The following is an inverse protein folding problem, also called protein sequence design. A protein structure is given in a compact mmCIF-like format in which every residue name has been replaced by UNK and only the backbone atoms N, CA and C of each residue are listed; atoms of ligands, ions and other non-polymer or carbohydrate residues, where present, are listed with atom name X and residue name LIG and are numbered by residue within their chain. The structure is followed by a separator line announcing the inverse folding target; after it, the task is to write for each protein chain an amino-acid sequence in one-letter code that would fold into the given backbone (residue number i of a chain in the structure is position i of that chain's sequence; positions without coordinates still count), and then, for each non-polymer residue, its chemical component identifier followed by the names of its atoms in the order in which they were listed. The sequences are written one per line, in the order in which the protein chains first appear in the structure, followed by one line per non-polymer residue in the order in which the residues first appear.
data_IF_028894412153
#
_entry.id   IF_028894412153
#
_cell.length_a   1.000
_cell.length_b   1.000
_cell.length_c   1.000
_cell.angle_alpha   90.00
_cell.angle_beta   90.00
_cell.angle_gamma   90.00
#
_symmetry.space_group_name_H-M   'P 1'
#
loop_
_entity.id
_entity.type
_entity.pdbx_description
1 polymer ?
#
# COMPACT_ATOMS: atom_id res chain seq x y z
N UNK A 1 -51.26 75.76 -36.83
CA UNK A 1 -49.99 75.99 -35.58
C UNK A 1 -50.41 74.80 -35.05
N UNK A 2 -49.21 73.66 -35.45
CA UNK A 2 -47.96 73.48 -35.03
C UNK A 2 -47.81 72.52 -33.19
N UNK A 3 -47.60 71.49 -33.35
CA UNK A 3 -46.73 70.94 -32.50
C UNK A 3 -46.08 71.01 -31.10
N UNK A 4 -46.66 69.40 -30.53
CA UNK A 4 -45.35 69.31 -29.82
C UNK A 4 -46.37 67.90 -29.03
N UNK A 5 -46.11 66.60 -28.82
CA UNK A 5 -45.25 65.89 -28.63
C UNK A 5 -44.32 65.63 -27.79
N UNK A 6 -44.00 64.57 -27.20
CA UNK A 6 -43.31 63.78 -26.12
C UNK A 6 -42.92 64.18 -24.58
N UNK A 7 -43.23 62.00 -24.22
CA UNK A 7 -42.01 61.54 -23.78
C UNK A 7 -42.41 61.78 -21.57
N UNK A 8 -43.46 60.87 -21.72
CA UNK A 8 -43.19 60.27 -20.35
C UNK A 8 -42.09 58.90 -20.38
N UNK A 9 -40.85 59.28 -19.98
CA UNK A 9 -39.92 58.41 -19.82
C UNK A 9 -39.63 57.87 -18.16
N UNK A 10 -40.30 56.64 -17.98
CA UNK A 10 -40.12 55.30 -17.36
C UNK A 10 -38.94 55.98 -16.47
N UNK A 11 -39.25 55.80 -15.07
CA UNK A 11 -38.42 56.31 -13.77
C UNK A 11 -38.59 54.43 -13.34
N UNK A 12 -37.56 53.65 -13.87
CA UNK A 12 -37.60 52.19 -13.39
C UNK A 12 -36.75 52.52 -11.73
N UNK A 13 -36.94 51.49 -10.59
CA UNK A 13 -36.23 51.69 -9.63
C UNK A 13 -34.74 51.26 -9.40
N UNK A 14 -33.89 51.52 -9.14
CA UNK A 14 -32.48 51.36 -9.02
C UNK A 14 -31.96 50.00 -8.95
N UNK A 15 -33.26 48.96 -8.25
CA UNK A 15 -33.00 47.96 -7.74
C UNK A 15 -32.98 46.88 -9.13
N UNK A 16 -33.48 47.11 -10.22
CA UNK A 16 -33.83 46.44 -11.55
C UNK A 16 -32.49 46.80 -12.34
N UNK A 17 -31.54 47.90 -12.15
CA UNK A 17 -30.52 47.88 -12.83
C UNK A 17 -29.33 47.48 -12.44
N UNK A 18 -29.43 47.17 -11.46
CA UNK A 18 -28.28 46.59 -10.65
C UNK A 18 -28.37 45.21 -10.64
N UNK A 19 -29.62 44.69 -10.66
CA UNK A 19 -29.90 42.98 -10.86
C UNK A 19 -29.27 42.65 -12.23
N UNK A 20 -29.67 43.38 -13.62
CA UNK A 20 -29.68 42.91 -14.78
C UNK A 20 -28.04 43.18 -14.94
N UNK A 21 -27.00 44.32 -14.10
CA UNK A 21 -25.72 44.09 -14.34
C UNK A 21 -25.03 42.81 -13.24
N UNK A 22 -25.78 42.97 -12.17
CA UNK A 22 -24.70 41.22 -11.44
C UNK A 22 -25.33 40.11 -12.38
N UNK A 23 -26.58 40.20 -13.53
CA UNK A 23 -27.02 39.02 -14.36
C UNK A 23 -25.84 38.90 -15.37
N UNK A 24 -25.35 39.71 -15.64
CA UNK A 24 -24.63 40.19 -17.02
C UNK A 24 -22.91 39.85 -16.36
N UNK A 25 -22.54 40.17 -15.55
CA UNK A 25 -21.39 39.78 -14.98
C UNK A 25 -21.18 38.66 -14.86
N UNK A 26 -22.05 37.71 -14.04
CA UNK A 26 -22.58 36.23 -13.84
C UNK A 26 -22.25 35.52 -14.73
N UNK A 27 -22.85 36.06 -16.29
CA UNK A 27 -23.25 35.57 -17.71
C UNK A 27 -21.41 35.27 -18.15
N UNK A 28 -21.14 36.87 -18.03
CA UNK A 28 -19.29 37.20 -18.61
C UNK A 28 -18.38 35.82 -17.31
N UNK A 29 -18.67 35.97 -16.26
CA UNK A 29 -17.64 35.35 -15.52
C UNK A 29 -18.28 33.65 -16.33
N UNK A 30 -19.23 33.43 -16.55
CA UNK A 30 -19.16 31.72 -16.90
C UNK A 30 -19.00 31.45 -18.71
N UNK A 31 -19.04 32.86 -19.15
CA UNK A 31 -18.30 32.66 -20.64
C UNK A 31 -16.38 32.76 -20.78
N UNK A 32 -16.38 33.18 -19.60
CA UNK A 32 -14.72 33.74 -19.58
C UNK A 32 -14.43 32.41 -18.75
N UNK A 33 -14.91 31.50 -17.83
CA UNK A 33 -14.88 30.29 -17.30
C UNK A 33 -14.52 29.50 -18.74
N UNK A 34 -15.73 29.28 -19.52
CA UNK A 34 -15.92 28.03 -20.63
C UNK A 34 -14.64 28.89 -21.34
N UNK A 35 -14.52 30.03 -22.10
CA UNK A 35 -13.86 30.28 -22.76
C UNK A 35 -12.15 29.59 -22.47
N UNK A 36 -11.27 30.20 -21.41
CA UNK A 36 -10.53 29.75 -20.50
C UNK A 36 -10.50 27.82 -20.67
N UNK A 37 -11.52 27.29 -20.01
CA UNK A 37 -11.49 25.68 -20.55
C UNK A 37 -11.29 25.63 -21.91
N UNK A 38 -11.64 26.22 -23.28
CA UNK A 38 -11.52 25.74 -24.36
C UNK A 38 -10.37 26.67 -24.81
N UNK A 39 -9.34 26.97 -23.87
CA UNK A 39 -7.97 27.75 -24.36
C UNK A 39 -7.47 27.29 -23.57
N UNK A 40 -7.46 26.21 -22.45
CA UNK A 40 -6.81 24.92 -21.93
C UNK A 40 -5.95 24.74 -22.70
N UNK A 41 -4.21 25.02 -22.39
CA UNK A 41 -3.01 24.21 -23.14
C UNK A 41 -3.82 23.16 -24.24
N UNK A 42 -3.54 23.14 -25.38
CA UNK A 42 -3.89 21.35 -25.65
C UNK A 42 -3.64 20.52 -25.19
N UNK A 43 -4.17 19.52 -24.53
CA UNK A 43 -4.28 18.38 -23.59
C UNK A 43 -2.58 17.80 -24.21
N UNK A 44 -1.91 18.03 -23.52
CA UNK A 44 -0.03 18.24 -23.77
C UNK A 44 -0.62 16.19 -24.13
N UNK A 45 -0.06 16.01 -25.28
CA UNK A 45 0.10 14.75 -25.59
C UNK A 45 0.93 13.78 -24.96
N UNK A 46 0.84 13.11 -23.96
CA UNK A 46 1.32 12.45 -23.28
C UNK A 46 2.64 11.41 -23.69
N UNK A 47 3.05 10.93 -23.51
CA UNK A 47 3.84 10.38 -24.50
C UNK A 47 3.92 8.98 -24.14
N UNK A 48 3.60 7.63 -25.11
CA UNK A 48 3.17 6.55 -24.87
C UNK A 48 3.49 5.51 -23.85
N UNK A 49 3.53 5.11 -22.89
CA UNK A 49 4.30 4.35 -21.92
C UNK A 49 4.71 3.18 -22.72
N UNK A 50 6.18 2.95 -22.30
CA UNK A 50 7.00 2.09 -23.35
C UNK A 50 7.22 0.85 -23.04
N UNK A 51 6.89 -0.26 -22.89
CA UNK A 51 7.20 -1.45 -22.40
C UNK A 51 8.32 -1.88 -22.39
N UNK A 52 9.34 -2.08 -22.15
CA UNK A 52 10.69 -2.77 -22.40
C UNK A 52 9.87 -4.52 -23.03
N UNK A 53 11.04 -5.26 -24.02
CA UNK A 53 10.27 -6.60 -24.13
C UNK A 53 11.89 -7.40 -22.95
N UNK A 54 12.46 -6.62 -22.67
CA UNK A 54 13.16 -7.36 -21.18
C UNK A 54 12.40 -8.03 -20.56
N UNK A 55 12.81 -9.15 -19.56
CA UNK A 55 12.18 -9.60 -18.29
C UNK A 55 11.14 -10.58 -18.92
N UNK A 56 10.71 -10.74 -17.86
CA UNK A 56 9.49 -12.50 -18.27
C UNK A 56 8.14 -11.61 -18.63
N UNK A 57 7.89 -12.27 -19.45
CA UNK A 57 6.66 -11.90 -20.31
C UNK A 57 5.42 -12.18 -19.53
N UNK A 58 5.21 -12.81 -18.27
CA UNK A 58 4.37 -13.27 -17.61
C UNK A 58 5.12 -13.68 -15.50
N UNK A 59 3.85 -14.10 -15.39
CA UNK A 59 4.22 -14.65 -13.76
C UNK A 59 4.90 -16.22 -14.01
N UNK A 60 4.29 -16.93 -14.65
CA UNK A 60 4.63 -17.84 -14.71
C UNK A 60 6.24 -18.17 -14.93
N UNK A 61 6.45 -17.81 -16.21
CA UNK A 61 7.61 -17.01 -16.93
C UNK A 61 9.03 -16.62 -16.05
N UNK A 62 8.82 -16.05 -14.90
CA UNK A 62 9.33 -15.31 -14.32
C UNK A 62 9.30 -16.22 -13.29
N UNK A 63 8.98 -16.67 -12.15
CA UNK A 63 8.87 -18.02 -11.43
C UNK A 63 10.08 -19.21 -11.72
N UNK A 64 9.52 -19.51 -13.44
CA UNK A 64 10.67 -20.48 -14.10
C UNK A 64 11.80 -19.90 -14.13
N UNK A 65 12.12 -18.68 -14.45
CA UNK A 65 13.39 -18.00 -14.83
C UNK A 65 14.23 -17.90 -14.11
N UNK A 66 13.19 -17.52 -12.82
CA UNK A 66 13.98 -16.97 -10.80
C UNK A 66 14.81 -18.73 -10.36
N UNK A 67 14.01 -19.71 -11.13
CA UNK A 67 14.01 -21.11 -10.62
C UNK A 67 15.38 -21.94 -11.37
N UNK A 68 15.49 -21.40 -12.59
CA UNK A 68 16.66 -21.88 -13.37
C UNK A 68 17.99 -20.91 -13.03
N UNK A 69 17.73 -20.06 -12.50
CA UNK A 69 18.87 -19.29 -11.93
C UNK A 69 19.12 -19.66 -10.67
N UNK A 70 18.31 -19.82 -9.55
CA UNK A 70 18.81 -20.27 -8.33
C UNK A 70 19.34 -21.84 -8.82
N UNK A 71 19.04 -22.83 -9.84
CA UNK A 71 19.42 -24.17 -9.91
C UNK A 71 20.64 -24.48 -10.45
N UNK A 72 20.98 -22.67 -11.46
CA UNK A 72 22.62 -22.66 -11.79
C UNK A 72 23.34 -22.45 -10.61
N UNK A 73 23.05 -21.50 -9.87
CA UNK A 73 23.84 -20.67 -9.03
C UNK A 73 24.69 -22.08 -7.56
N UNK A 74 23.88 -22.64 -7.75
CA UNK A 74 23.88 -23.56 -6.56
C UNK A 74 24.86 -24.42 -6.54
N UNK A 75 25.41 -25.07 -7.32
CA UNK A 75 26.79 -25.93 -7.86
C UNK A 75 28.16 -25.44 -7.62
N UNK A 76 27.39 -24.19 -7.95
CA UNK A 76 28.88 -23.31 -8.17
C UNK A 76 29.17 -22.72 -6.96
N UNK A 77 28.33 -22.07 -5.45
CA UNK A 77 28.66 -22.21 -4.78
C UNK A 77 28.88 -22.83 -4.23
N UNK A 78 28.49 -24.77 -3.96
CA UNK A 78 28.86 -25.03 -3.22
C UNK A 78 30.33 -25.87 -4.17
N UNK A 79 31.06 -25.56 -4.41
CA UNK A 79 32.60 -25.54 -5.16
C UNK A 79 33.10 -24.30 -4.37
N UNK A 80 32.59 -23.39 -4.16
CA UNK A 80 33.12 -22.03 -3.47
C UNK A 80 32.74 -21.42 -2.12
N UNK A 81 32.56 -22.49 -1.05
CA UNK A 81 31.84 -22.33 0.33
C UNK A 81 32.27 -21.24 0.83
N UNK A 82 33.45 -20.29 0.64
CA UNK A 82 33.99 -19.06 1.37
C UNK A 82 33.77 -17.69 0.26
N UNK A 83 33.00 -18.00 -0.66
CA UNK A 83 32.34 -17.12 -1.90
C UNK A 83 31.23 -16.20 -1.49
N UNK A 84 31.50 -15.43 -0.59
CA UNK A 84 30.27 -14.57 0.01
C UNK A 84 29.41 -13.72 -1.14
N UNK A 85 30.15 -13.66 -2.80
CA UNK A 85 29.50 -13.60 -3.64
C UNK A 85 28.49 -14.01 -3.96
N UNK A 86 28.79 -15.92 -4.52
CA UNK A 86 27.66 -16.43 -5.07
C UNK A 86 26.52 -17.14 -3.91
N UNK A 87 26.95 -16.84 -2.62
CA UNK A 87 26.07 -16.55 -1.74
C UNK A 87 24.71 -15.68 -1.34
N UNK A 88 25.52 -14.19 -2.06
CA UNK A 88 24.58 -13.57 -2.15
C UNK A 88 23.51 -13.54 -3.39
N UNK A 89 24.07 -13.73 -4.32
CA UNK A 89 23.22 -13.76 -5.62
C UNK A 89 22.48 -15.04 -5.56
N UNK A 90 22.57 -16.14 -5.12
CA UNK A 90 21.18 -16.85 -4.36
C UNK A 90 19.93 -16.25 -3.93
N UNK A 91 20.86 -15.36 -2.69
CA UNK A 91 20.13 -14.58 -2.03
C UNK A 91 18.77 -13.57 -2.45
N UNK A 92 19.80 -12.93 -3.78
CA UNK A 92 18.88 -11.97 -4.40
C UNK A 92 17.37 -12.73 -5.36
N UNK A 93 18.35 -14.18 -6.08
CA UNK A 93 17.12 -14.57 -6.50
C UNK A 93 16.19 -15.40 -5.39
N UNK A 94 16.53 -15.90 -4.48
CA UNK A 94 15.27 -16.13 -3.55
C UNK A 94 14.82 -15.04 -3.00
N UNK A 95 15.10 -14.16 -2.58
CA UNK A 95 14.38 -12.67 -2.38
C UNK A 95 13.50 -12.19 -3.33
N UNK A 96 13.90 -12.51 -4.62
CA UNK A 96 12.82 -12.02 -6.00
C UNK A 96 11.75 -12.68 -6.43
N UNK A 97 11.84 -14.51 -6.12
CA UNK A 97 11.28 -15.28 -6.00
C UNK A 97 10.15 -15.46 -4.76
N UNK A 98 10.46 -14.36 -3.89
CA UNK A 98 9.49 -14.30 -2.21
C UNK A 98 8.42 -13.65 -2.50
N UNK A 99 9.28 -12.05 -2.73
CA UNK A 99 8.54 -11.35 -3.55
C UNK A 99 7.38 -11.08 -4.49
N UNK A 100 7.93 -12.18 -5.49
CA UNK A 100 6.69 -12.20 -6.75
C UNK A 100 5.08 -13.35 -5.85
N UNK A 101 6.31 -14.38 -5.13
CA UNK A 101 5.01 -15.95 -5.08
C UNK A 101 4.31 -15.46 -3.47
N UNK A 102 5.32 -14.64 -2.83
CA UNK A 102 4.64 -14.58 -1.46
C UNK A 102 5.32 -16.00 -0.43
N UNK A 103 5.95 -17.03 -0.89
CA UNK A 103 6.79 -17.79 0.31
C UNK A 103 7.71 -17.51 0.74
N UNK A 104 7.22 -17.44 2.51
CA UNK A 104 8.08 -16.81 3.66
C UNK A 104 9.61 -18.06 3.43
N UNK A 105 9.82 -19.05 2.81
CA UNK A 105 10.08 -20.74 2.88
C UNK A 105 11.57 -19.66 2.39
N UNK A 106 11.52 -18.58 1.40
CA UNK A 106 12.35 -18.34 0.28
C UNK A 106 12.94 -17.07 0.88
N UNK A 107 12.38 -16.76 2.00
CA UNK A 107 12.92 -15.61 2.58
C UNK A 107 13.78 -15.99 3.78
N UNK A 108 13.34 -17.09 4.27
CA UNK A 108 13.98 -18.23 4.79
C UNK A 108 15.51 -18.45 4.62
N UNK A 109 15.22 -18.87 3.50
CA UNK A 109 16.21 -19.37 2.70
C UNK A 109 17.29 -18.39 2.06
N UNK A 110 17.05 -17.17 1.89
CA UNK A 110 17.75 -15.94 1.56
C UNK A 110 18.78 -15.54 2.64
N UNK A 111 18.03 -15.44 3.68
CA UNK A 111 18.66 -15.23 5.29
C UNK A 111 19.81 -16.49 5.45
N UNK A 112 19.53 -17.52 5.09
CA UNK A 112 20.82 -18.92 5.32
C UNK A 112 21.51 -18.22 4.69
N UNK A 113 21.24 -18.16 3.73
CA UNK A 113 22.49 -18.00 2.37
C UNK A 113 23.43 -16.15 3.00
N UNK A 114 22.63 -15.31 3.12
CA UNK A 114 23.42 -13.88 3.73
C UNK A 114 24.26 -14.21 4.51
N UNK A 115 23.48 -14.77 5.85
CA UNK A 115 24.33 -15.35 7.18
C UNK A 115 25.59 -16.27 6.80
N UNK A 116 25.53 -17.34 5.73
CA UNK A 116 26.64 -17.84 5.54
C UNK A 116 27.62 -16.76 4.55
N UNK A 117 27.31 -15.81 3.66
CA UNK A 117 28.07 -14.78 3.54
C UNK A 117 28.56 -14.00 4.46
N UNK A 118 27.76 -13.48 5.04
CA UNK A 118 28.20 -12.57 6.14
C UNK A 118 29.46 -13.42 7.04
N UNK A 119 29.18 -14.47 7.33
CA UNK A 119 30.27 -15.42 7.98
C UNK A 119 31.56 -15.78 6.93
N UNK A 120 31.55 -15.71 6.44
CA UNK A 120 32.80 -16.27 5.35
C UNK A 120 33.48 -14.96 4.71
N UNK A 121 32.87 -13.83 4.78
CA UNK A 121 32.82 -12.19 4.17
C UNK A 121 34.56 -11.71 5.42
N UNK A 122 35.55 -11.14 4.58
CA UNK A 122 36.56 -10.66 5.38
C UNK A 122 35.89 -9.19 5.87
N UNK A 123 36.66 -8.75 7.21
CA UNK A 123 35.47 -7.60 8.06
C UNK A 123 35.51 -6.17 7.14
N UNK A 124 34.92 -5.57 7.34
CA UNK A 124 34.47 -3.97 6.58
C UNK A 124 34.02 -4.94 4.65
N UNK A 125 33.90 -5.91 4.35
CA UNK A 125 33.30 -6.43 3.46
C UNK A 125 31.64 -7.44 3.59
N UNK A 126 31.24 -7.77 2.36
CA UNK A 126 30.09 -8.76 2.44
C UNK A 126 29.23 -8.17 2.21
N UNK A 127 27.53 -9.04 2.12
CA UNK A 127 26.50 -8.71 1.73
C UNK A 127 25.38 -7.98 2.51
N UNK A 128 26.02 -6.75 3.21
CA UNK A 128 25.46 -5.97 4.32
C UNK A 128 24.20 -5.29 3.01
N UNK A 129 24.64 -4.62 2.29
CA UNK A 129 23.20 -3.87 1.56
C UNK A 129 22.07 -5.39 1.15
N UNK A 130 22.09 -6.14 0.87
CA UNK A 130 21.41 -7.13 0.48
C UNK A 130 20.78 -7.78 1.81
N UNK A 131 21.39 -7.89 3.34
CA UNK A 131 21.25 -8.25 4.13
C UNK A 131 20.37 -7.25 4.85
N UNK A 132 20.11 -6.02 4.78
CA UNK A 132 19.38 -5.02 5.39
C UNK A 132 18.07 -4.67 4.21
N UNK A 133 18.32 -5.14 3.23
CA UNK A 133 17.02 -5.21 2.03
C UNK A 133 16.04 -6.31 2.80
N UNK A 134 16.90 -7.24 2.79
CA UNK A 134 15.67 -8.81 3.10
C UNK A 134 15.55 -8.28 4.71
N UNK A 135 16.00 -8.04 5.21
CA UNK A 135 15.48 -7.43 7.07
C UNK A 135 14.88 -6.50 7.01
N UNK A 136 14.25 -5.43 5.45
CA UNK A 136 13.39 -4.38 5.73
C UNK A 136 12.26 -5.00 5.25
N UNK A 137 12.25 -5.83 4.36
CA UNK A 137 11.39 -6.23 3.28
C UNK A 137 10.79 -7.53 4.51
N UNK A 138 11.09 -7.90 5.34
CA UNK A 138 10.77 -8.98 6.18
C UNK A 138 10.25 -7.91 7.25
N UNK A 139 10.71 -6.54 7.91
CA UNK A 139 10.09 -6.00 8.73
C UNK A 139 10.97 -5.62 9.96
N UNK A 140 12.12 -6.33 9.79
CA UNK A 140 13.48 -6.49 11.03
C UNK A 140 14.18 -5.16 10.89
N UNK A 141 13.94 -4.25 11.45
CA UNK A 141 14.20 -2.72 11.14
C UNK A 141 15.42 -2.66 11.97
N UNK A 142 15.77 -3.10 13.45
CA UNK A 142 16.73 -2.92 13.92
C UNK A 142 17.80 -3.73 13.47
N UNK A 143 17.80 -4.83 12.75
CA UNK A 143 18.70 -5.61 12.07
C UNK A 143 18.73 -4.49 10.57
N UNK A 144 18.27 -3.92 9.71
CA UNK A 144 18.46 -3.28 8.57
C UNK A 144 19.44 -2.15 9.26
N UNK A 145 18.51 -1.28 10.47
CA UNK A 145 20.07 0.26 11.02
C UNK A 145 21.44 -0.77 11.67
N UNK A 146 21.50 -1.68 11.74
CA UNK A 146 23.10 -2.23 12.14
C UNK A 146 23.46 -2.59 10.99
N UNK A 147 23.33 -3.09 9.68
CA UNK A 147 23.57 -3.53 8.47
C UNK A 147 24.34 -2.34 7.50
N UNK A 148 23.07 -1.05 7.75
CA UNK A 148 23.27 0.26 7.41
C UNK A 148 24.70 0.77 8.15
N UNK A 149 24.50 0.75 9.35
CA UNK A 149 25.37 0.83 10.08
C UNK A 149 26.84 0.50 9.94
N UNK A 150 26.79 -0.69 9.60
CA UNK A 150 28.35 -1.80 9.28
C UNK A 150 28.89 -0.93 7.60
N UNK A 151 28.23 -1.07 6.75
CA UNK A 151 28.37 -0.10 5.54
C UNK A 151 29.01 1.17 5.60
N UNK A 152 28.58 1.97 6.81
CA UNK A 152 28.71 3.26 6.95
C UNK A 152 30.65 3.01 7.13
N UNK A 153 30.88 2.11 7.87
CA UNK A 153 32.56 2.03 8.45
C UNK A 153 32.83 1.26 7.63
N UNK A 154 32.95 1.17 6.30
CA UNK A 154 33.61 0.57 5.23
C UNK A 154 34.72 1.25 4.69
N UNK A 155 35.79 0.91 4.43
CA UNK A 155 36.84 2.09 4.44
C UNK A 155 37.20 2.38 2.96
N UNK A 156 36.40 1.90 2.19
CA UNK A 156 35.70 2.65 0.96
C UNK A 156 34.78 3.05 0.80
N UNK A 157 34.30 4.68 1.15
CA UNK A 157 32.94 4.90 0.66
C UNK A 157 31.67 4.61 -0.20
N UNK A 158 30.96 3.55 -0.38
CA UNK A 158 29.75 3.38 -1.56
C UNK A 158 29.72 3.77 -2.57
N UNK A 159 29.91 3.47 -3.76
CA UNK A 159 29.21 4.58 -5.11
C UNK A 159 28.16 4.66 -4.70
N UNK A 160 27.60 6.37 -5.66
CA UNK A 160 26.79 7.09 -5.68
C UNK A 160 25.29 6.42 -5.86
N UNK A 161 25.38 5.02 -6.50
CA UNK A 161 23.91 4.27 -6.54
C UNK A 161 23.79 3.58 -5.18
N UNK A 162 25.04 3.49 -4.81
CA UNK A 162 24.72 2.27 -3.27
C UNK A 162 24.09 3.33 -2.18
N UNK A 163 24.60 4.83 -2.30
CA UNK A 163 24.16 5.81 -1.24
C UNK A 163 23.22 6.31 -1.58
N UNK A 164 22.66 6.27 -2.44
CA UNK A 164 21.08 6.23 -2.85
C UNK A 164 20.27 4.92 -2.49
N UNK A 165 20.74 3.78 -2.69
CA UNK A 165 20.22 3.08 -1.99
C UNK A 165 20.08 2.28 -0.34
N UNK A 166 20.99 3.54 0.18
CA UNK A 166 21.38 3.99 1.52
C UNK A 166 20.57 4.42 2.49
N UNK A 167 20.57 5.51 1.60
CA UNK A 167 19.30 6.84 1.76
C UNK A 167 17.84 6.30 1.70
N UNK A 168 17.29 5.56 0.60
CA UNK A 168 16.05 4.88 0.56
C UNK A 168 15.39 4.51 1.86
N UNK A 169 16.58 3.50 1.89
CA UNK A 169 16.56 2.05 3.15
C UNK A 169 16.35 3.21 4.47
N UNK A 170 17.25 4.60 4.67
CA UNK A 170 17.10 4.70 6.06
C UNK A 170 15.65 5.56 6.05
N UNK A 171 15.59 6.44 4.93
CA UNK A 171 13.76 6.58 5.00
C UNK A 171 12.56 5.87 4.92
N UNK A 172 12.65 4.54 4.44
CA UNK A 172 12.02 3.70 4.82
C UNK A 172 11.78 2.92 6.28
N UNK A 173 12.81 3.27 6.84
CA UNK A 173 13.04 2.79 8.85
C UNK A 173 12.66 4.05 9.17
N UNK A 174 12.77 5.30 8.74
CA UNK A 174 12.38 6.40 9.39
C UNK A 174 10.27 6.66 9.51
N UNK A 175 10.45 6.05 8.31
CA UNK A 175 8.55 6.16 8.10
C UNK A 175 8.15 4.95 9.05
N UNK A 176 8.53 3.82 9.05
CA UNK A 176 8.14 2.30 10.27
C UNK A 176 7.90 3.00 11.42
N UNK A 177 8.88 3.59 11.70
CA UNK A 177 8.99 4.54 13.02
C UNK A 177 8.23 5.48 13.33
N UNK A 178 7.73 5.76 12.75
CA UNK A 178 6.69 6.85 12.78
C UNK A 178 7.32 8.64 12.66
N UNK A 179 8.46 8.34 11.71
CA UNK A 179 9.10 9.85 11.64
C UNK A 179 9.14 10.14 10.63
N UNK A 180 8.01 10.78 10.02
CA UNK A 180 7.41 10.90 8.97
C UNK A 180 8.42 12.14 8.24
N UNK A 181 8.43 13.24 9.28
CA UNK A 181 9.08 14.00 8.41
C UNK A 181 10.71 13.55 7.95
N UNK A 182 11.59 12.82 8.52
CA UNK A 182 12.80 12.14 8.24
C UNK A 182 12.64 11.19 7.15
N UNK A 183 11.35 10.53 6.97
CA UNK A 183 11.26 9.61 5.93
C UNK A 183 11.01 10.71 5.05
N UNK A 184 10.60 11.44 4.72
CA UNK A 184 10.20 12.18 3.32
C UNK A 184 11.25 13.31 2.99
N UNK A 185 12.44 13.87 4.23
CA UNK A 185 13.25 14.23 4.06
C UNK A 185 14.40 13.34 2.85
N UNK A 186 14.53 12.10 3.74
CA UNK A 186 15.03 11.33 2.57
C UNK A 186 14.76 10.93 1.54
N UNK A 187 13.54 10.59 0.82
CA UNK A 187 13.07 10.30 -0.58
C UNK A 187 13.30 11.69 -1.06
N UNK A 188 13.08 12.97 -0.74
CA UNK A 188 13.21 13.89 -1.20
C UNK A 188 14.34 13.88 -2.07
N UNK A 189 15.66 13.40 -1.02
CA UNK A 189 16.73 13.48 -1.31
C UNK A 189 17.37 12.47 -2.94
N UNK A 190 16.52 11.76 -2.75
CA UNK A 190 17.11 10.95 -4.13
C UNK A 190 16.48 11.78 -4.92
N UNK A 191 17.72 11.39 -6.03
CA UNK A 191 18.00 12.09 -7.54
C UNK A 191 17.12 12.46 -8.43
N UNK A 192 16.34 10.66 -8.46
CA UNK A 192 15.13 10.29 -9.02
C UNK A 192 13.42 10.00 -8.85
N UNK A 193 12.78 10.31 -9.24
CA UNK A 193 11.41 9.62 -9.07
C UNK A 193 11.25 8.34 -8.46
N UNK A 194 11.12 8.22 -7.41
CA UNK A 194 11.14 7.15 -5.98
C UNK A 194 9.43 6.45 -5.42
N UNK A 195 9.42 5.43 -6.28
CA UNK A 195 7.63 4.59 -5.69
C UNK A 195 7.97 5.10 -4.27
N UNK A 196 8.94 4.86 -3.09
CA UNK A 196 8.92 4.58 -1.65
C UNK A 196 7.98 6.64 -1.38
N UNK A 197 8.27 7.46 -2.05
CA UNK A 197 7.95 9.02 -1.91
C UNK A 197 6.41 8.98 -2.52
N UNK A 198 6.10 7.85 -3.54
CA UNK A 198 4.42 7.61 -4.07
C UNK A 198 3.78 6.76 -2.60
N UNK A 199 4.15 5.98 -2.14
CA UNK A 199 3.79 5.36 -0.95
C UNK A 199 3.41 6.75 0.36
N UNK A 200 4.76 7.23 0.97
CA UNK A 200 4.61 8.01 1.54
C UNK A 200 3.13 9.31 0.99
N UNK A 201 3.73 9.81 0.15
CA UNK A 201 2.17 10.73 -0.04
C UNK A 201 1.03 10.31 -0.30
N UNK A 202 0.81 8.81 -0.69
CA UNK A 202 -0.77 8.44 -0.50
C UNK A 202 -0.86 7.98 1.05
N UNK A 203 -0.23 7.66 2.05
CA UNK A 203 -0.28 7.40 3.04
C UNK A 203 -0.04 8.66 4.41
N UNK A 204 0.04 9.85 3.75
CA UNK A 204 0.19 10.75 4.24
C UNK A 204 -0.94 12.20 3.99
N UNK A 205 -2.09 11.72 3.05
CA UNK A 205 -3.04 12.18 2.69
C UNK A 205 -2.84 12.71 1.24
N UNK A 206 -2.27 12.90 0.27
CA UNK A 206 -1.93 13.42 -0.90
C UNK A 206 -1.56 12.27 -1.94
N UNK A 207 -3.19 11.28 -2.48
CA UNK A 207 -3.28 10.58 -3.45
C UNK A 207 -2.46 10.98 -4.88
N UNK A 208 -3.82 12.11 -5.06
CA UNK A 208 -3.20 13.02 -6.14
C UNK A 208 -1.76 13.21 -6.35
N UNK A 209 -1.26 13.59 -5.77
CA UNK A 209 0.33 13.52 -5.43
C UNK A 209 1.23 12.46 -5.91
N UNK A 210 0.95 11.28 -4.99
CA UNK A 210 1.48 10.10 -5.15
C UNK A 210 1.01 9.38 -6.90
N UNK A 211 -0.40 9.35 -7.24
CA UNK A 211 -0.23 8.83 -8.86
C UNK A 211 0.22 9.60 -9.78
N UNK A 212 0.11 11.55 -9.63
CA UNK A 212 1.03 12.17 -10.36
C UNK A 212 2.35 11.85 -10.53
N UNK A 213 3.16 11.17 -9.50
CA UNK A 213 4.10 10.61 -9.11
C UNK A 213 4.55 9.09 -10.15
N UNK A 214 4.01 8.68 -10.09
CA UNK A 214 3.26 7.08 -10.54
C UNK A 214 3.35 7.42 -11.94
N UNK A 215 2.89 8.36 -12.48
CA UNK A 215 3.33 8.66 -14.10
C UNK A 215 4.11 9.22 -14.61
N UNK A 216 4.90 9.72 -13.47
CA UNK A 216 6.13 10.36 -13.99
C UNK A 216 6.96 9.05 -14.06
N UNK A 217 7.41 8.32 -12.92
CA UNK A 217 8.00 7.35 -12.46
C UNK A 217 7.95 5.80 -14.11
N UNK A 218 6.51 5.79 -14.85
CA UNK A 218 5.89 5.13 -15.83
C UNK A 218 6.55 5.63 -17.23
N UNK A 219 7.14 6.88 -17.06
CA UNK A 219 7.29 7.73 -18.54
C UNK A 219 9.16 8.19 -18.21
N UNK A 220 9.53 7.85 -17.19
CA UNK A 220 11.13 8.26 -16.85
C UNK A 220 11.96 7.36 -17.53
N UNK A 221 11.11 6.12 -18.09
CA UNK A 221 12.60 4.97 -18.99
C UNK A 221 11.72 3.99 -19.62
N UNK A 222 12.35 2.74 -19.88
CA UNK A 222 11.95 1.66 -20.38
C UNK A 222 11.79 0.54 -19.52
N UNK A 223 10.54 0.25 -18.88
CA UNK A 223 10.33 -0.40 -17.59
C UNK A 223 9.63 -1.72 -18.12
N UNK A 224 10.03 -3.13 -17.25
CA UNK A 224 9.79 -4.22 -17.56
C UNK A 224 8.11 -4.72 -17.36
N UNK A 225 7.38 -5.49 -18.16
CA UNK A 225 5.71 -5.79 -17.90
C UNK A 225 5.71 -5.77 -16.03
N UNK A 226 6.58 -6.87 -15.74
CA UNK A 226 6.55 -6.94 -14.37
C UNK A 226 6.43 -5.63 -13.38
N UNK A 227 7.42 -4.92 -13.92
CA UNK A 227 7.88 -3.53 -13.15
C UNK A 227 6.21 -2.64 -13.32
N UNK A 228 6.07 -1.95 -14.65
CA UNK A 228 4.89 -2.11 -15.13
C UNK A 228 3.34 -2.18 -14.17
N UNK A 229 3.34 -3.85 -14.14
CA UNK A 229 2.06 -4.27 -13.38
C UNK A 229 2.22 -4.14 -11.82
N UNK A 230 3.65 -4.07 -10.97
CA UNK A 230 3.84 -3.58 -10.02
C UNK A 230 3.00 -1.89 -9.61
N UNK A 231 3.71 -1.10 -10.86
CA UNK A 231 3.11 0.60 -10.82
C UNK A 231 1.51 0.58 -10.64
N UNK A 232 0.85 -0.27 -11.27
CA UNK A 232 -0.84 -0.51 -11.84
C UNK A 232 -1.12 -0.92 -10.93
N UNK A 233 -0.63 -2.16 -9.76
CA UNK A 233 -0.89 -2.67 -8.76
C UNK A 233 -1.26 -0.91 -7.75
N UNK A 234 -0.27 -0.65 -7.26
CA UNK A 234 0.21 0.32 -6.60
C UNK A 234 -1.14 1.57 -6.64
N UNK A 235 -1.10 1.66 -7.73
CA UNK A 235 -2.08 2.70 -8.31
C UNK A 235 -3.37 2.21 -7.75
N UNK A 236 -3.91 1.05 -7.99
CA UNK A 236 -4.84 0.49 -7.92
C UNK A 236 -5.23 0.61 -6.21
N UNK A 237 -4.34 0.17 -5.53
CA UNK A 237 -4.34 -0.06 -3.58
C UNK A 237 -4.35 1.72 -3.68
N UNK A 238 -3.61 2.61 -4.17
CA UNK A 238 -4.27 4.18 -3.81
C UNK A 238 -5.66 4.80 -4.37
N UNK A 239 -6.07 4.10 -5.07
CA UNK A 239 -7.58 4.13 -5.74
C UNK A 239 -8.69 3.35 -5.29
N UNK A 240 -8.25 1.91 -4.43
CA UNK A 240 -8.60 1.49 -3.63
C UNK A 240 -9.28 2.11 -2.22
N UNK A 241 -7.79 3.10 -1.21
CA UNK A 241 -7.97 3.16 -0.51
C UNK A 241 -8.56 4.39 0.09
N UNK A 242 -8.97 5.48 -1.25
CA UNK A 242 -9.62 6.69 -1.31
C UNK A 242 -11.22 6.28 -1.90
N UNK A 243 -11.50 4.98 -2.17
CA UNK A 243 -13.00 4.56 -2.53
C UNK A 243 -13.01 4.89 -4.13
N UNK A 244 -12.12 4.80 -4.67
CA UNK A 244 -12.17 5.36 -6.06
C UNK A 244 -12.24 3.32 -6.91
N UNK A 245 -13.10 3.18 -6.48
CA UNK A 245 -13.83 1.85 -7.02
C UNK A 245 -13.36 1.59 -8.25
N UNK A 246 -13.91 2.55 -9.20
CA UNK A 246 -14.08 2.45 -11.02
C UNK A 246 -12.29 2.44 -10.84
N UNK A 247 -11.45 3.33 -10.62
CA UNK A 247 -10.29 3.67 -10.85
C UNK A 247 -9.50 2.52 -10.28
N UNK A 248 -9.60 1.99 -9.14
CA UNK A 248 -9.25 0.86 -8.39
C UNK A 248 -9.25 -0.60 -9.75
N UNK A 249 -10.38 -1.25 -9.90
CA UNK A 249 -10.98 -1.74 -10.82
C UNK A 249 -10.29 -1.47 -12.22
N UNK A 250 -9.53 -0.67 -12.48
CA UNK A 250 -9.15 0.32 -13.86
C UNK A 250 -7.55 -0.55 -13.90
N UNK A 251 -7.20 0.27 -12.46
CA UNK A 251 -5.56 -0.12 -12.41
C UNK A 251 -5.02 -1.69 -12.78
N UNK A 252 -6.00 -2.44 -11.28
CA UNK A 252 -5.88 -3.86 -10.85
C UNK A 252 -6.07 -4.35 -13.01
N UNK A 253 -6.83 -4.23 -13.65
CA UNK A 253 -6.93 -4.73 -14.84
C UNK A 253 -5.73 -4.14 -15.97
N UNK A 254 -5.31 -3.16 -15.28
CA UNK A 254 -4.22 -3.05 -16.36
C UNK A 254 -3.02 -3.85 -15.53
N UNK A 255 -2.70 -3.99 -14.55
CA UNK A 255 -1.92 -4.41 -13.79
C UNK A 255 -1.59 -5.93 -14.69
N UNK A 256 -2.68 -6.48 -14.75
CA UNK A 256 -3.04 -8.23 -15.50
C UNK A 256 -2.84 -7.83 -16.70
N UNK A 257 -3.41 -7.21 -17.92
CA UNK A 257 -2.58 -6.67 -19.20
C UNK A 257 -1.33 -6.75 -19.10
N UNK A 258 -0.58 -6.04 -18.48
CA UNK A 258 1.36 -5.69 -18.18
C UNK A 258 1.95 -6.99 -17.22
N UNK A 259 1.50 -7.90 -16.98
CA UNK A 259 1.96 -8.87 -16.27
C UNK A 259 1.26 -9.87 -16.16
N UNK A 260 0.76 -10.75 -16.96
CA UNK A 260 -0.36 -11.92 -16.73
C UNK A 260 -0.42 -12.92 -16.00
N UNK A 261 -1.85 -13.47 -15.19
CA UNK A 261 -1.09 -14.79 -14.52
C UNK A 261 -0.85 -14.45 -12.63
N UNK A 262 -0.43 -13.21 -12.75
CA UNK A 262 0.25 -13.19 -11.17
C UNK A 262 -0.86 -13.07 -10.26
N UNK A 263 -0.61 -13.98 -9.04
CA UNK A 263 -1.93 -14.56 -8.63
C UNK A 263 -2.63 -13.47 -7.15
N UNK A 264 -1.46 -12.50 -7.30
CA UNK A 264 -1.72 -11.33 -6.48
C UNK A 264 -2.85 -9.88 -7.62
N UNK A 265 -2.54 -9.57 -8.51
CA UNK A 265 -3.60 -9.05 -9.12
C UNK A 265 -4.86 -9.69 -9.24
N UNK A 266 -4.83 -11.02 -9.73
CA UNK A 266 -6.10 -12.21 -9.64
C UNK A 266 -7.22 -11.40 -8.77
N UNK A 267 -6.30 -12.11 -6.99
CA UNK A 267 -6.58 -11.65 -5.93
C UNK A 267 -7.58 -10.40 -5.48
N UNK A 268 -6.61 -8.99 -5.87
CA UNK A 268 -6.98 -7.76 -5.78
C UNK A 268 -8.40 -7.51 -6.87
N UNK A 269 -8.76 -8.52 -7.68
CA UNK A 269 -9.72 -8.46 -8.91
C UNK A 269 -10.96 -9.45 -8.38
N UNK A 270 -10.51 -10.59 -7.22
CA UNK A 270 -11.72 -10.50 -6.55
C UNK A 270 -11.89 -10.00 -5.52
N UNK A 271 -11.08 -9.13 -4.79
CA UNK A 271 -11.52 -8.49 -3.66
C UNK A 271 -12.67 -7.09 -4.42
N UNK A 272 -12.34 -6.78 -5.83
CA UNK A 272 -13.22 -5.77 -6.42
C UNK A 272 -14.41 -6.27 -7.02
N UNK A 273 -14.37 -7.46 -7.13
CA UNK A 273 -16.31 -8.43 -7.36
C UNK A 273 -16.55 -8.27 -6.01
N UNK A 274 -16.10 -8.87 -5.15
CA UNK A 274 -16.44 -8.63 -3.37
C UNK A 274 -17.20 -7.51 -2.93
N UNK A 275 -16.42 -6.34 -3.04
CA UNK A 275 -16.83 -4.75 -3.08
C UNK A 275 -18.18 -4.51 -3.89
N UNK A 276 -18.13 -4.59 -4.83
CA UNK A 276 -19.22 -4.77 -5.73
C UNK A 276 -20.58 -5.78 -5.23
N UNK A 277 -19.97 -6.71 -4.13
CA UNK A 277 -21.65 -7.11 -3.62
C UNK A 277 -21.53 -8.70 -4.85
N UNK A 278 -21.33 -8.71 -5.43
CA UNK A 278 -20.23 -10.32 -6.47
C UNK A 278 -19.96 -11.26 -5.46
N UNK A 279 -20.80 -11.64 -3.99
CA UNK A 279 -19.99 -12.39 -3.31
C UNK A 279 -19.66 -13.67 -3.69
N UNK A 280 -20.54 -14.17 -4.44
CA UNK A 280 -20.50 -15.45 -5.01
C UNK A 280 -19.28 -15.95 -6.33
N UNK A 281 -19.00 -14.66 -7.42
CA UNK A 281 -17.80 -14.89 -8.31
C UNK A 281 -16.68 -14.53 -7.28
N UNK A 282 -16.86 -13.72 -6.14
CA UNK A 282 -15.45 -13.48 -5.63
C UNK A 282 -14.94 -14.66 -4.98
N UNK A 283 -16.11 -15.28 -4.05
CA UNK A 283 -15.43 -16.44 -3.39
C UNK A 283 -14.69 -17.51 -4.28
N UNK A 284 -15.47 -17.58 -5.72
CA UNK A 284 -14.75 -18.66 -6.44
C UNK A 284 -13.30 -17.99 -6.91
N UNK A 285 -13.47 -16.77 -7.52
CA UNK A 285 -12.35 -16.26 -7.79
C UNK A 285 -10.82 -16.52 -6.81
N UNK A 286 -11.32 -15.90 -5.57
CA UNK A 286 -10.29 -16.26 -4.69
C UNK A 286 -9.97 -17.54 -4.32
N UNK A 287 -10.79 -18.94 -4.22
CA UNK A 287 -10.65 -20.16 -4.17
C UNK A 287 -9.98 -20.31 -5.43
N UNK A 288 -9.98 -20.20 -6.50
CA UNK A 288 -9.31 -20.43 -7.62
C UNK A 288 -7.43 -19.74 -7.53
N UNK A 289 -7.54 -19.12 -7.01
CA UNK A 289 -6.33 -18.29 -6.77
C UNK A 289 -5.80 -19.03 -5.37
N UNK A 290 -6.50 -19.43 -4.87
CA UNK A 290 -5.76 -20.32 -3.65
C UNK A 290 -5.40 -21.55 -3.82
N UNK A 291 -5.89 -21.98 -4.78
CA UNK A 291 -5.78 -23.45 -5.56
C UNK A 291 -4.20 -23.91 -5.97
N UNK A 292 -3.38 -22.02 -6.32
CA UNK A 292 -2.40 -22.01 -6.41
C UNK A 292 -1.22 -21.53 -5.93
N UNK A 293 -1.71 -21.00 -5.18
CA UNK A 293 -0.81 -20.13 -4.19
C UNK A 293 -1.05 -20.57 -2.74
N UNK A 294 -0.80 -20.51 -1.69
CA UNK A 294 -0.93 -20.83 -0.21
C UNK A 294 -0.48 -19.76 0.64
N UNK A 295 -1.10 -18.32 0.15
CA UNK A 295 -1.09 -17.37 0.78
C UNK A 295 -2.29 -17.28 2.11
N UNK A 296 -2.49 -17.44 3.24
CA UNK A 296 -3.53 -17.08 4.09
C UNK A 296 -4.43 -16.07 4.40
N UNK A 297 -3.78 -14.98 3.47
CA UNK A 297 -5.09 -13.65 3.32
C UNK A 297 -5.54 -14.19 2.76
N UNK A 298 -5.51 -14.89 1.29
CA UNK A 298 -6.51 -15.18 0.57
C UNK A 298 -7.53 -16.38 1.01
N UNK A 299 -7.45 -16.95 1.86
CA UNK A 299 -8.40 -17.69 2.96
C UNK A 299 -8.86 -17.24 3.95
N UNK A 300 -8.59 -15.99 4.32
CA UNK A 300 -9.32 -14.97 5.24
C UNK A 300 -10.26 -14.36 4.53
N UNK A 301 -9.90 -13.60 3.34
CA UNK A 301 -10.72 -13.56 1.91
C UNK A 301 -12.04 -14.43 2.06
N UNK A 302 -11.81 -15.53 1.51
CA UNK A 302 -12.45 -16.47 1.65
C UNK A 302 -13.77 -16.91 2.73
N UNK A 303 -13.19 -16.91 3.87
CA UNK A 303 -13.50 -17.21 5.07
C UNK A 303 -14.71 -15.45 5.54
N UNK A 304 -14.27 -14.28 5.23
CA UNK A 304 -15.45 -13.01 5.57
C UNK A 304 -16.13 -12.94 4.34
N UNK A 305 -15.80 -13.63 3.34
CA UNK A 305 -17.49 -13.66 2.10
C UNK A 305 -17.89 -15.01 2.97
N UNK A 306 -18.28 -15.69 2.87
CA UNK A 306 -19.23 -16.76 3.79
C UNK A 306 -19.12 -16.48 4.88
N UNK A 307 -19.00 -15.75 6.08
CA UNK A 307 -19.09 -14.90 6.97
C UNK A 307 -20.78 -14.01 6.39
N UNK A 308 -20.35 -13.09 5.54
CA UNK A 308 -20.74 -12.19 5.05
C UNK A 308 -22.55 -12.83 3.79
N UNK A 309 -22.23 -13.86 4.02
CA UNK A 309 -23.20 -14.82 3.26
C UNK A 309 -24.17 -15.84 4.10
N UNK A 310 -23.60 -15.48 5.19
CA UNK A 310 -24.29 -16.12 6.15
C UNK A 310 -24.01 -17.95 6.47
N UNK A 311 -23.19 -17.90 5.97
CA UNK A 311 -22.46 -19.70 5.85
C UNK A 311 -21.26 -19.67 6.77
N UNK A 312 -21.70 -20.35 8.38
CA UNK A 312 -20.63 -19.85 9.61
C UNK A 312 -19.83 -21.75 9.09
N UNK A 313 -20.53 -22.64 8.42
CA UNK A 313 -19.49 -23.20 8.11
C UNK A 313 -18.37 -23.58 7.34
N UNK A 314 -18.47 -22.69 6.51
CA UNK A 314 -17.58 -22.20 5.40
C UNK A 314 -16.73 -21.27 6.00
N UNK A 315 -17.23 -20.30 6.95
CA UNK A 315 -16.20 -19.42 7.30
C UNK A 315 -15.53 -20.52 8.11
N UNK A 316 -15.26 -21.03 9.36
CA UNK A 316 -14.83 -21.98 10.14
C UNK A 316 -13.81 -22.87 9.64
N UNK A 317 -14.14 -23.39 8.58
CA UNK A 317 -13.26 -24.48 7.20
C UNK A 317 -12.44 -23.32 6.96
N UNK A 318 -12.42 -22.10 6.47
CA UNK A 318 -11.58 -21.24 5.65
C UNK A 318 -10.57 -20.56 7.10
N UNK A 319 -11.12 -20.04 7.63
CA UNK A 319 -10.35 -19.40 8.95
C UNK A 319 -9.81 -20.21 9.70
N UNK A 320 -9.79 -21.32 9.93
CA UNK A 320 -9.17 -22.81 10.21
C UNK A 320 -7.78 -22.69 9.63
N UNK A 321 -8.08 -22.87 8.45
CA UNK A 321 -7.26 -22.97 7.40
C UNK A 321 -5.81 -22.00 7.25
N UNK A 322 -6.63 -20.50 7.31
CA UNK A 322 -6.09 -19.38 7.28
C UNK A 322 -5.16 -19.56 8.86
N UNK A 323 -5.39 -19.58 9.75
CA UNK A 323 -5.07 -19.83 10.89
C UNK A 323 -3.71 -20.55 11.20
N UNK A 324 -3.70 -21.48 10.23
CA UNK A 324 -2.30 -22.42 10.35
C UNK A 324 -1.77 -22.31 9.71
N UNK A 325 -1.88 -21.45 8.34
CA UNK A 325 -1.15 -20.72 7.48
C UNK A 325 -0.45 -19.73 8.23
N UNK A 326 -0.88 -18.68 9.06
CA UNK A 326 -0.30 -17.94 10.10
C UNK A 326 0.50 -18.35 10.91
N UNK A 327 -0.09 -18.98 11.48
CA UNK A 327 1.15 -20.30 12.68
C UNK A 327 2.40 -20.45 11.88
N UNK A 328 2.28 -20.71 10.99
CA UNK A 328 3.31 -21.58 10.39
C UNK A 328 4.37 -20.17 10.26
N UNK A 329 4.10 -19.11 8.97
CA UNK A 329 4.65 -17.89 9.08
C UNK A 329 5.23 -17.16 10.34
N UNK A 330 4.31 -17.19 10.96
CA UNK A 330 4.77 -16.58 12.60
C UNK A 330 5.97 -17.84 13.02
N UNK A 331 6.03 -18.67 13.01
CA UNK A 331 7.02 -19.34 13.47
C UNK A 331 8.61 -19.49 12.57
N UNK A 332 8.10 -18.80 10.94
CA UNK A 332 9.51 -18.97 10.10
C UNK A 332 9.90 -17.83 10.26
N UNK A 333 9.21 -16.20 10.45
CA UNK A 333 9.35 -15.02 10.34
C UNK A 333 8.26 -14.02 10.64
N UNK A 334 8.73 -14.36 12.14
CA UNK A 334 7.16 -13.54 13.25
C UNK A 334 7.45 -11.76 12.67
N UNK A 335 7.84 -11.87 12.53
CA UNK A 335 8.43 -9.46 12.75
C UNK A 335 7.45 -9.43 10.99
N UNK A 336 7.39 -10.15 9.95
CA UNK A 336 7.18 -10.46 8.77
C UNK A 336 5.46 -10.70 8.38
N UNK A 337 4.81 -11.49 9.55
CA UNK A 337 3.54 -12.18 10.03
C UNK A 337 2.80 -11.38 11.20
N UNK A 338 3.25 -10.46 11.83
CA UNK A 338 2.86 -9.75 12.92
C UNK A 338 1.29 -9.41 12.18
N UNK A 339 1.73 -8.13 11.23
CA UNK A 339 0.20 -7.50 11.02
C UNK A 339 -0.95 -7.84 10.52
N UNK A 340 -0.58 -8.93 9.48
CA UNK A 340 -1.25 -9.80 8.66
C UNK A 340 -2.17 -10.90 9.66
N UNK A 341 -1.59 -11.16 10.59
CA UNK A 341 -1.66 -12.35 11.77
C UNK A 341 -2.59 -11.18 13.09
N UNK A 342 -2.30 -10.14 13.14
CA UNK A 342 -3.12 -9.71 13.84
C UNK A 342 -4.66 -8.95 13.23
N UNK A 343 -4.79 -9.31 12.17
CA UNK A 343 -5.84 -8.62 11.18
C UNK A 343 -6.78 -9.86 11.48
N UNK A 344 -6.22 -11.61 10.67
CA UNK A 344 -6.32 -12.53 11.12
C UNK A 344 -7.27 -12.75 12.75
N UNK A 345 -6.41 -12.56 13.40
CA UNK A 345 -6.68 -12.82 15.10
C UNK A 345 -8.24 -12.13 15.67
N UNK A 346 -7.92 -10.58 14.77
CA UNK A 346 -9.61 -9.56 15.05
C UNK A 346 -10.47 -10.04 14.35
N UNK A 347 -10.33 -10.64 12.83
CA UNK A 347 -11.89 -11.17 12.61
C UNK A 347 -12.18 -12.98 12.73
N UNK A 348 -11.29 -13.29 12.83
CA UNK A 348 -11.14 -15.12 13.12
C UNK A 348 -10.78 -15.29 14.69
N UNK A 349 -10.26 -15.16 14.94
CA UNK A 349 -9.36 -15.71 16.53
C UNK A 349 -9.70 -15.07 17.39
N UNK A 350 -8.97 -14.98 18.58
CA UNK A 350 -9.17 -13.93 19.91
C UNK A 350 -8.90 -12.37 19.99
N UNK A 351 -9.91 -12.10 20.71
CA UNK A 351 -9.68 -10.66 21.28
C UNK A 351 -8.14 -10.45 21.80
N UNK A 352 -7.98 -11.30 22.83
CA UNK A 352 -6.64 -11.28 23.46
C UNK A 352 -5.36 -11.69 23.26
N UNK A 353 -5.72 -12.91 21.84
CA UNK A 353 -4.64 -13.23 20.60
C UNK A 353 -4.10 -11.95 19.98
N UNK A 354 -5.51 -11.55 19.38
CA UNK A 354 -5.01 -10.10 18.31
C UNK A 354 -4.43 -8.76 19.14
N UNK A 355 -4.47 -8.41 20.28
CA UNK A 355 -3.95 -7.33 21.26
C UNK A 355 -2.85 -8.06 21.79
N UNK A 356 -2.13 -8.63 21.69
CA UNK A 356 -0.69 -9.55 22.02
C UNK A 356 0.00 -9.49 20.57
N UNK A 357 -0.60 -10.01 19.73
CA UNK A 357 0.32 -9.73 18.68
C UNK A 357 0.55 -7.89 18.18
N UNK A 358 -0.76 -7.55 18.22
CA UNK A 358 -0.82 -6.08 17.87
C UNK A 358 0.41 -5.07 19.05
N UNK A 359 0.23 -5.85 19.83
CA UNK A 359 1.12 -4.81 21.19
C UNK A 359 2.71 -5.33 20.54
N UNK A 360 3.12 -6.28 19.97
CA UNK A 360 4.46 -6.65 19.73
C UNK A 360 4.54 -6.09 18.31
N UNK A 361 3.81 -6.18 17.46
CA UNK A 361 4.24 -5.71 16.13
C UNK A 361 4.12 -3.37 16.21
N UNK A 362 3.36 -3.41 16.96
CA UNK A 362 3.39 -1.81 16.85
C UNK A 362 5.12 -1.30 18.30
N UNK A 363 5.31 -2.10 18.98
CA UNK A 363 6.20 -2.11 19.43
C UNK A 363 7.82 -2.21 18.44
N UNK A 364 7.58 -2.88 17.42
CA UNK A 364 8.78 -2.66 16.69
C UNK A 364 8.74 -1.73 15.53
N UNK A 365 7.65 -1.91 15.17
CA UNK A 365 7.36 -0.11 14.10
C UNK A 365 6.28 0.97 14.13
N UNK A 366 6.21 1.48 15.00
CA UNK A 366 5.64 2.37 15.86
C UNK A 366 4.65 3.55 15.04
N UNK A 367 4.41 3.35 13.84
CA UNK A 367 3.62 4.00 12.33
C UNK A 367 1.84 3.67 12.41
N UNK A 368 1.36 4.69 11.71
CA UNK A 368 -0.09 4.65 11.64
C UNK A 368 -0.68 3.16 11.61
N UNK A 369 -0.34 2.35 10.72
CA UNK A 369 -1.04 1.44 10.06
C UNK A 369 -1.18 0.23 11.52
N UNK A 370 0.21 0.10 11.77
CA UNK A 370 0.43 -0.69 13.39
C UNK A 370 -0.67 0.28 14.56
N UNK A 371 -0.16 1.25 14.49
CA UNK A 371 -1.16 1.90 15.54
C UNK A 371 -2.65 1.61 15.46
N UNK A 372 -3.39 1.90 14.24
CA UNK A 372 -4.71 1.52 14.12
C UNK A 372 -5.00 -0.21 14.28
N UNK A 373 -3.81 -0.73 14.05
CA UNK A 373 -4.39 -2.21 14.16
C UNK A 373 -4.53 -2.14 15.69
N UNK A 374 -3.54 -1.72 16.59
CA UNK A 374 -3.51 -2.14 18.06
C UNK A 374 -4.54 -1.32 18.30
N UNK A 375 -4.87 0.05 18.16
CA UNK A 375 -6.74 0.75 18.75
C UNK A 375 -7.24 -0.52 18.50
N UNK A 376 -7.83 -1.46 17.07
CA UNK A 376 -8.71 -2.17 16.81
C UNK A 376 -8.50 -3.22 17.98
N UNK A 377 -7.40 -3.52 18.03
CA UNK A 377 -7.18 -4.78 19.22
C UNK A 377 -7.51 -4.19 20.27
N UNK A 378 -7.60 -3.00 20.84
CA UNK A 378 -7.50 -2.49 22.34
C UNK A 378 -9.43 -2.36 22.82
N UNK A 379 -9.89 -2.00 21.71
CA UNK A 379 -11.26 -2.26 21.07
C UNK A 379 -12.10 -3.58 21.58
N UNK A 380 -11.21 -4.13 20.90
CA UNK A 380 -12.23 -5.81 20.70
C UNK A 380 -11.50 -6.45 22.14
N UNK A 381 -10.57 -5.41 23.13
CA UNK A 381 -10.47 -6.08 24.02
C UNK A 381 -10.97 -5.56 25.43
N UNK A 382 -12.19 -4.58 24.97
CA UNK A 382 -13.69 -3.50 25.86
C UNK A 382 -11.96 -2.57 26.90
N UNK A 383 -10.80 -1.67 25.61
CA UNK A 383 -10.04 -0.63 26.37
C UNK A 383 -9.98 0.68 24.95
N UNK A 384 -11.26 1.22 25.46
CA UNK A 384 -11.61 2.09 24.02
C UNK A 384 -10.63 3.47 24.47
N UNK A 385 -10.55 3.68 26.01
CA UNK A 385 -9.90 4.66 26.51
C UNK A 385 -8.73 4.89 26.01
N UNK A 386 -7.68 3.46 26.06
CA UNK A 386 -6.53 3.33 25.60
C UNK A 386 -6.11 3.30 23.91
N UNK A 387 -7.86 2.80 23.31
CA UNK A 387 -7.22 2.74 22.42
C UNK A 387 -7.54 4.13 21.45
N UNK A 388 -8.17 5.03 21.89
CA UNK A 388 -8.26 6.95 21.47
C UNK A 388 -7.11 7.31 22.24
N UNK A 389 -5.75 7.04 23.17
CA UNK A 389 -4.83 7.39 23.16
C UNK A 389 -3.42 7.17 22.40
N UNK A 390 -3.79 5.46 21.55
CA UNK A 390 -2.81 5.58 20.43
C UNK A 390 -3.52 6.21 19.12
N UNK A 391 -4.25 6.35 19.17
CA UNK A 391 -5.09 6.90 17.68
C UNK A 391 -4.91 8.58 17.80
N UNK A 392 -5.33 8.81 19.12
CA UNK A 392 -4.83 10.52 19.11
C UNK A 392 -3.86 11.26 18.33
N UNK A 393 -2.47 10.47 18.78
CA UNK A 393 -1.27 10.39 18.25
C UNK A 393 -1.16 10.08 17.07
N UNK A 394 -1.93 9.44 16.17
CA UNK A 394 -2.37 8.69 14.57
C UNK A 394 -2.48 10.64 14.35
N UNK A 395 -3.75 10.73 14.30
CA UNK A 395 -4.56 11.99 14.25
C UNK A 395 -4.20 13.27 14.28
N UNK A 396 -3.00 13.40 15.14
CA UNK A 396 -1.73 14.20 15.63
C UNK A 396 -0.23 14.28 14.64
N UNK A 397 -0.43 13.65 13.93
CA UNK A 397 0.61 12.76 13.13
C UNK A 397 0.05 13.35 11.48
N UNK A 398 0.99 13.23 10.57
CA UNK A 398 1.22 13.03 9.28
C UNK A 398 0.55 11.91 8.66
N UNK A 399 0.52 10.97 9.00
CA UNK A 399 -0.89 9.48 8.66
C UNK A 399 -1.90 10.02 8.18
N UNK A 400 -2.83 9.73 7.21
CA UNK A 400 -3.94 9.81 6.90
C UNK A 400 -4.64 8.85 6.21
N UNK A 401 -5.99 7.85 7.26
CA UNK A 401 -6.83 7.31 6.32
C UNK A 401 -8.18 7.49 7.12
N UNK A 402 -8.88 6.23 5.71
CA UNK A 402 -9.98 6.50 7.25
C UNK A 402 -10.11 5.36 7.98
N UNK A 403 -9.73 4.13 8.29
CA UNK A 403 -9.16 3.27 9.19
C UNK A 403 -9.13 3.96 10.84
N UNK A 404 -8.11 4.96 10.34
CA UNK A 404 -7.68 5.81 11.91
C UNK A 404 -9.22 6.45 12.77
N UNK A 405 -9.74 7.13 11.18
CA UNK A 405 -11.09 7.64 12.17
C UNK A 405 -11.91 6.63 12.37
N UNK A 406 -12.18 5.68 11.47
CA UNK A 406 -13.32 4.41 12.54
C UNK A 406 -12.72 4.21 13.69
N UNK A 407 -11.60 3.91 13.96
CA UNK A 407 -11.46 3.37 15.07
C UNK A 407 -11.33 4.32 16.24
N UNK A 408 -11.30 5.64 15.88
CA UNK A 408 -11.51 6.70 16.86
C UNK A 408 -13.18 7.00 17.27
N UNK A 409 -13.76 6.79 16.30
CA UNK A 409 -15.52 7.05 16.11
C UNK A 409 -15.59 6.00 17.04
N UNK A 410 -15.12 4.31 17.18
CA UNK A 410 -15.58 3.50 17.60
C UNK A 410 -15.52 3.48 18.78
N UNK A 411 -14.12 4.33 19.39
CA UNK A 411 -13.81 4.15 21.06
C UNK A 411 -14.81 5.60 21.49
N UNK A 412 -15.35 6.32 20.91
CA UNK A 412 -15.54 7.57 21.28
C UNK A 412 -17.05 6.96 21.65
N UNK A 413 -17.65 6.15 20.62
CA UNK A 413 -19.15 5.55 20.57
C UNK A 413 -18.87 4.61 21.87
N UNK A 414 -17.94 3.86 22.37
CA UNK A 414 -17.88 3.02 23.67
C UNK A 414 -18.10 3.59 24.60
N UNK A 415 -17.24 5.07 25.27
CA UNK A 415 -17.29 5.83 25.74
C UNK A 415 -18.12 6.68 25.95
N UNK A 416 -19.33 6.70 25.15
CA UNK A 416 -20.82 7.75 24.99
C UNK A 416 -20.39 8.80 24.75
N UNK A 417 -19.59 9.13 23.93
CA UNK A 417 -19.15 10.16 23.19
C UNK A 417 -19.69 10.37 21.88
N UNK A 418 -21.16 10.57 21.65
CA UNK A 418 -21.91 10.16 20.25
C UNK A 418 -21.51 11.23 19.32
N UNK A 419 -21.43 12.62 19.75
CA UNK A 419 -20.78 14.00 18.92
C UNK A 419 -19.45 13.51 18.50
N UNK A 420 -18.41 13.42 19.47
CA UNK A 420 -17.04 12.86 18.99
C UNK A 420 -17.04 11.85 17.76
N UNK A 421 -17.85 10.48 18.38
CA UNK A 421 -18.30 9.30 17.33
C UNK A 421 -18.55 9.88 15.48
N UNK A 422 -19.61 10.63 15.59
CA UNK A 422 -20.06 10.96 14.63
C UNK A 422 -19.15 12.28 13.75
N UNK A 423 -17.95 12.93 14.13
CA UNK A 423 -17.66 13.60 13.79
C UNK A 423 -16.27 12.78 12.82
N UNK A 424 -15.65 11.84 13.68
CA UNK A 424 -14.79 11.15 13.21
C UNK A 424 -15.22 9.94 11.95
N UNK A 425 -16.54 9.69 12.11
CA UNK A 425 -17.55 9.57 10.98
C UNK A 425 -17.44 9.87 9.67
N UNK A 426 -17.24 11.23 10.00
CA UNK A 426 -17.41 12.34 8.71
C UNK A 426 -15.86 12.32 7.80
N UNK A 427 -15.20 12.75 8.92
CA UNK A 427 -13.46 12.28 8.67
C UNK A 427 -13.13 11.03 7.37
N UNK A 428 -13.66 10.19 8.49
CA UNK A 428 -13.21 8.61 7.58
C UNK A 428 -14.06 9.22 6.10
N UNK A 429 -15.51 9.58 6.19
CA UNK A 429 -15.71 9.36 4.53
C UNK A 429 -15.17 10.29 3.65
N UNK A 430 -14.85 11.75 4.10
CA UNK A 430 -13.92 12.61 3.64
C UNK A 430 -13.00 11.93 2.84
N UNK A 431 -12.35 10.93 3.38
CA UNK A 431 -11.30 10.32 2.85
C UNK A 431 -11.41 9.24 2.08
N UNK A 432 -12.38 8.31 2.21
CA UNK A 432 -13.03 7.24 1.37
C UNK A 432 -14.41 7.27 1.53
N UNK A 433 -15.14 7.47 0.69
CA UNK A 433 -17.05 7.56 1.01
C UNK A 433 -17.26 6.45 1.07
N UNK A 434 -17.05 5.25 1.16
CA UNK A 434 -16.90 3.48 1.29
C UNK A 434 -16.28 3.32 2.87
N UNK A 435 -15.89 3.58 3.43
CA UNK A 435 -14.93 3.87 4.66
C UNK A 435 -16.36 3.01 5.54
N UNK A 436 -17.48 3.40 5.22
CA UNK A 436 -19.03 2.81 6.19
C UNK A 436 -19.54 1.31 5.62
N UNK A 437 -18.85 1.19 4.30
CA UNK A 437 -19.77 0.37 3.86
C UNK A 437 -19.42 -1.20 4.30
N UNK A 438 -20.30 -2.05 4.98
CA UNK A 438 -20.31 -3.17 5.40
C UNK A 438 -19.23 -4.21 4.20
N UNK A 439 -19.36 -4.69 3.85
CA UNK A 439 -18.55 -5.74 2.63
C UNK A 439 -17.02 -4.98 3.22
N UNK A 440 -16.47 -3.36 2.96
CA UNK A 440 -15.64 -3.17 2.60
C UNK A 440 -14.62 -3.04 4.09
N UNK A 441 -15.73 -3.24 5.45
CA UNK A 441 -15.42 -3.50 6.79
C UNK A 441 -14.80 -5.32 6.94
N UNK A 442 -15.57 -6.05 6.33
CA UNK A 442 -15.60 -7.10 6.71
C UNK A 442 -14.34 -8.39 5.44
N UNK A 443 -13.86 -7.42 4.73
CA UNK A 443 -12.91 -8.08 3.82
C UNK A 443 -11.91 -7.07 4.05
N UNK A 444 -10.89 -7.63 4.76
CA UNK A 444 -9.56 -7.64 5.05
C UNK A 444 -8.25 -8.17 4.12
N UNK A 445 -8.43 -7.61 2.89
CA UNK A 445 -7.13 -8.21 2.03
C UNK A 445 -6.73 -7.14 1.57
N UNK A 446 -5.06 -6.85 1.50
CA UNK A 446 -4.93 -5.71 0.41
C UNK A 446 -4.68 -4.24 0.92
N UNK A 447 -5.27 -3.93 2.21
CA UNK A 447 -5.31 -2.54 2.90
C UNK A 447 -3.89 -2.16 3.21
#
# INVERSE_FOLDING_TARGET
MRDADLMRVDQRPLAERALVWLVFAAVLIFAAARFAEKWSAPPRIEAPIRQSSAGARDYDAAIAHIDRLIAGLRPLADQQPDDWLMRERIAHQLIARARLSGDFRDYVQAQQQLSAGLASATPGSGPHLSQAALALSTHRLALTERMLEAIDRYAVPPEAEVREGLTGLRGDIAFYRGRYRAAVAAYAALPQPDQRMAIFLAKTGQPEQALGLLNRIERSGLLTGQMLAQIALLRGTIELQRGSWDAAEAAFGEADRRFPRWWLVAAHRAQMQALRGRTRQAIRAFEAVARRNDDPALRDAIASLYRAAGDYAGTELWAGRAAQGWAERLKLLPEAALGHAVEHELAFGTPARALELARRDFALRPHGATAIALGWALIANNRPAEALKIIDAVNGSSWQSAEQHLVAARAHALLGDSGAAEAEQDEALALNPHALDATATLLWYGH
#
